data_IF_693565562859
#
_entry.id   IF_693565562859
#
_cell.length_a   1.000
_cell.length_b   1.000
_cell.length_c   1.000
_cell.angle_alpha   90.00
_cell.angle_beta   90.00
_cell.angle_gamma   90.00
#
_symmetry.space_group_name_H-M   'P 1'
#
loop_
_entity.id
_entity.type
_entity.pdbx_description
1 polymer ?
#
# COMPACT_ATOMS: atom_id res chain seq x y z
N UNK A 1 23.67 -16.05 20.10
CA UNK A 1 22.47 -17.51 19.80
C UNK A 1 22.92 -17.35 18.15
N UNK A 2 23.17 -18.84 17.86
CA UNK A 2 23.53 -19.69 16.08
C UNK A 2 22.31 -19.82 15.67
N UNK A 3 21.32 -18.79 14.70
CA UNK A 3 20.63 -18.96 14.11
C UNK A 3 20.66 -20.23 12.89
N UNK A 4 21.54 -20.11 13.28
CA UNK A 4 21.57 -21.33 11.63
C UNK A 4 21.40 -23.19 11.73
N UNK A 5 21.09 -23.41 12.85
CA UNK A 5 20.38 -24.81 13.42
C UNK A 5 18.71 -25.20 13.34
N UNK A 6 17.89 -24.02 13.66
CA UNK A 6 16.67 -24.47 13.99
C UNK A 6 15.62 -24.49 12.85
N UNK A 7 15.90 -24.26 11.75
CA UNK A 7 15.15 -24.56 10.41
C UNK A 7 15.97 -25.19 9.37
N UNK A 8 15.16 -26.54 8.83
CA UNK A 8 15.64 -27.06 7.25
C UNK A 8 15.39 -26.42 6.19
N UNK A 9 14.32 -25.20 6.41
CA UNK A 9 14.08 -24.57 5.10
C UNK A 9 13.91 -22.97 5.19
N UNK A 10 13.49 -22.18 4.81
CA UNK A 10 12.70 -21.01 4.48
C UNK A 10 11.89 -20.96 3.07
N UNK A 11 10.46 -20.99 3.28
CA UNK A 11 9.50 -20.85 2.20
C UNK A 11 9.31 -19.56 2.28
N UNK A 12 9.70 -18.43 0.96
CA UNK A 12 8.83 -17.38 0.88
C UNK A 12 7.38 -17.93 0.20
N UNK A 13 6.68 -16.40 0.72
CA UNK A 13 5.06 -16.51 0.75
C UNK A 13 4.88 -15.11 -0.28
N UNK A 14 4.62 -14.81 -1.63
CA UNK A 14 3.89 -13.59 -1.91
C UNK A 14 2.50 -14.11 -1.97
N UNK A 15 1.99 -13.10 -2.09
CA UNK A 15 0.21 -13.24 -2.29
C UNK A 15 0.27 -11.90 -3.22
N UNK A 16 -0.65 -11.76 -4.20
CA UNK A 16 -1.32 -11.15 -5.30
C UNK A 16 -2.30 -10.01 -4.47
N UNK A 17 -1.90 -8.84 -3.83
CA UNK A 17 -2.82 -8.16 -3.49
C UNK A 17 -3.14 -7.04 -3.96
N UNK A 18 -4.34 -5.97 -4.59
CA UNK A 18 -4.34 -4.93 -5.52
C UNK A 18 -3.80 -3.88 -4.80
N UNK A 19 -2.96 -2.92 -4.56
CA UNK A 19 -2.64 -1.59 -4.10
C UNK A 19 -2.68 -0.58 -4.42
N UNK A 20 -2.71 -0.56 -6.04
CA UNK A 20 -2.74 1.06 -6.85
C UNK A 20 -3.80 1.67 -6.47
N UNK A 21 -3.79 2.83 -7.06
CA UNK A 21 -5.41 3.73 -7.19
C UNK A 21 -6.01 3.20 -8.18
N UNK A 22 -6.95 3.10 -8.40
CA UNK A 22 -8.28 2.68 -9.24
C UNK A 22 -7.90 3.83 -10.69
N UNK A 23 -7.16 2.81 -11.39
CA UNK A 23 -6.88 3.65 -12.66
C UNK A 23 -8.20 4.24 -13.49
N UNK A 24 -8.00 4.96 -13.93
CA UNK A 24 -9.62 5.62 -14.98
C UNK A 24 -9.48 4.49 -16.36
N UNK A 25 -8.57 3.76 -16.40
CA UNK A 25 -7.90 3.14 -17.95
C UNK A 25 -9.02 1.91 -17.59
N UNK A 26 -8.76 1.56 -16.37
CA UNK A 26 -9.92 -0.01 -16.33
C UNK A 26 -9.03 -1.53 -16.77
N UNK A 27 -7.48 -1.16 -16.01
CA UNK A 27 -6.28 -2.26 -16.33
C UNK A 27 -6.91 -3.12 -15.18
N UNK A 28 -7.34 -4.34 -15.48
CA UNK A 28 -7.48 -5.63 -14.37
C UNK A 28 -6.07 -5.95 -13.89
N UNK A 29 -5.50 -5.82 -12.41
CA UNK A 29 -4.54 -6.08 -11.96
C UNK A 29 -3.87 -5.04 -11.62
N UNK A 30 -3.88 -3.31 -12.30
CA UNK A 30 -3.33 -2.32 -11.10
C UNK A 30 -4.76 -1.39 -10.86
N UNK A 31 -4.80 -1.98 -9.79
CA UNK A 31 -5.72 -0.88 -9.08
C UNK A 31 -7.28 -1.19 -8.44
N UNK A 32 -7.78 -1.52 -7.37
CA UNK A 32 -8.65 -1.34 -6.84
C UNK A 32 -9.18 -0.28 -5.77
N UNK A 33 -7.72 -0.09 -4.79
CA UNK A 33 -7.57 0.80 -3.73
C UNK A 33 -8.36 1.90 -3.94
N UNK A 34 -9.26 2.36 -3.93
CA UNK A 34 -10.27 3.83 -3.81
C UNK A 34 -9.47 4.63 -2.40
N UNK A 35 -8.96 3.58 -1.34
CA UNK A 35 -9.24 4.75 -0.05
C UNK A 35 -10.22 4.57 0.76
N UNK A 36 -10.00 5.01 1.98
CA UNK A 36 -11.05 5.71 2.52
C UNK A 36 -10.80 7.15 3.33
N UNK A 37 -11.62 8.02 3.64
CA UNK A 37 -11.30 9.73 4.06
C UNK A 37 -11.05 9.22 5.86
N UNK A 38 -11.36 8.62 6.39
CA UNK A 38 -11.07 7.86 7.29
C UNK A 38 -10.07 7.07 7.59
N UNK A 39 -9.01 7.52 8.14
CA UNK A 39 -8.01 6.80 8.21
C UNK A 39 -7.83 5.40 9.13
N UNK A 40 -8.62 5.24 10.08
CA UNK A 40 -8.80 4.19 10.20
C UNK A 40 -9.44 2.81 10.07
N UNK A 41 -10.74 3.36 9.70
CA UNK A 41 -11.71 2.62 8.84
C UNK A 41 -10.73 2.03 7.83
N UNK A 42 -10.35 2.47 6.72
CA UNK A 42 -9.10 2.46 5.68
C UNK A 42 -8.05 1.56 6.25
N UNK A 43 -7.53 1.90 7.05
CA UNK A 43 -6.51 1.14 7.47
C UNK A 43 -6.98 -0.52 8.11
N UNK A 44 -7.57 -0.19 9.01
CA UNK A 44 -8.78 -1.75 9.63
C UNK A 44 -9.31 -2.39 8.23
N UNK A 45 -9.68 -2.23 7.45
CA UNK A 45 -10.49 -2.50 5.78
C UNK A 45 -8.69 -3.85 5.31
N UNK A 46 -7.83 -2.62 5.08
CA UNK A 46 -6.87 -3.47 4.29
C UNK A 46 -5.98 -4.33 4.97
N UNK A 47 -6.02 -4.29 6.75
CA UNK A 47 -5.58 -4.96 8.10
C UNK A 47 -6.04 -6.31 7.21
N UNK A 48 -7.71 -6.21 7.79
CA UNK A 48 -8.29 -7.04 7.19
C UNK A 48 -7.98 -7.96 5.77
N UNK A 49 -7.86 -7.35 4.64
CA UNK A 49 -7.80 -7.70 3.27
C UNK A 49 -6.16 -8.67 3.44
N UNK A 50 -5.28 -8.35 4.10
CA UNK A 50 -4.04 -8.80 4.79
C UNK A 50 -3.90 -10.40 5.21
N UNK A 51 -4.83 -9.87 6.62
CA UNK A 51 -4.92 -10.95 7.06
C UNK A 51 -5.89 -11.98 6.41
N UNK A 52 -6.53 -12.02 5.70
CA UNK A 52 -7.75 -12.83 4.60
C UNK A 52 -6.29 -13.55 3.74
N UNK A 53 -5.08 -12.63 3.23
CA UNK A 53 -4.14 -13.30 2.19
C UNK A 53 -3.47 -13.98 3.21
N UNK A 54 -3.12 -14.04 4.41
CA UNK A 54 -1.92 -15.05 5.41
C UNK A 54 -2.80 -16.30 5.47
N UNK A 55 -3.93 -15.90 6.09
CA UNK A 55 -4.98 -16.89 6.30
C UNK A 55 -5.28 -17.71 5.35
N UNK A 56 -5.36 -17.54 4.13
CA UNK A 56 -5.82 -18.38 3.08
C UNK A 56 -3.98 -19.09 2.75
N UNK A 57 -2.72 -18.03 2.52
CA UNK A 57 -1.87 -19.02 2.70
C UNK A 57 -1.27 -20.09 3.01
N UNK A 58 -1.47 -19.95 4.68
CA UNK A 58 -1.43 -20.76 5.91
C UNK A 58 -2.21 -22.04 5.49
N UNK A 59 -3.71 -22.03 5.24
CA UNK A 59 -4.47 -22.71 4.52
C UNK A 59 -4.33 -24.10 3.37
N UNK A 60 -3.10 -23.36 2.75
CA UNK A 60 -2.41 -23.83 1.79
C UNK A 60 -1.32 -24.67 1.93
N UNK A 61 -0.66 -24.13 2.95
CA UNK A 61 0.66 -25.22 3.38
C UNK A 61 0.58 -26.90 3.37
N UNK A 62 1.49 -27.31 2.72
CA UNK A 62 1.81 -28.97 2.81
C UNK A 62 0.68 -29.32 4.24
N UNK A 63 0.24 -30.24 4.20
CA UNK A 63 -0.38 -30.92 5.74
C UNK A 63 0.52 -32.05 6.22
N UNK A 64 1.68 -32.72 5.46
CA UNK A 64 2.57 -33.29 5.93
C UNK A 64 3.85 -33.28 6.35
N UNK A 65 4.13 -31.91 6.34
CA UNK A 65 5.17 -31.08 6.99
C UNK A 65 5.38 -30.77 7.67
N UNK A 66 5.97 -31.38 8.76
CA UNK A 66 6.46 -30.57 10.18
C UNK A 66 6.40 -29.23 10.26
N UNK A 67 5.65 -28.28 10.86
CA UNK A 67 5.87 -26.74 10.81
C UNK A 67 7.06 -26.30 12.16
N UNK A 68 7.58 -26.99 12.45
CA UNK A 68 8.50 -26.70 13.58
C UNK A 68 9.85 -26.39 12.40
N UNK A 69 9.95 -27.25 11.48
CA UNK A 69 10.81 -27.13 10.46
C UNK A 69 11.20 -26.54 8.92
N UNK A 70 10.04 -25.56 9.18
CA UNK A 70 10.56 -24.14 7.93
C UNK A 70 9.78 -23.51 8.33
N UNK A 71 11.02 -22.31 8.26
CA UNK A 71 10.10 -20.87 8.31
C UNK A 71 9.46 -20.05 7.44
N UNK A 72 8.30 -19.72 7.50
CA UNK A 72 7.45 -19.39 6.34
C UNK A 72 7.43 -17.55 6.84
N UNK A 73 8.08 -16.83 5.63
CA UNK A 73 7.85 -15.77 5.71
C UNK A 73 7.34 -15.35 4.23
N UNK A 74 6.15 -14.21 5.07
CA UNK A 74 5.36 -13.84 4.08
C UNK A 74 5.68 -12.58 3.79
N UNK A 75 5.61 -12.01 2.32
CA UNK A 75 5.52 -10.71 2.23
C UNK A 75 4.71 -10.36 1.90
N UNK A 76 3.84 -8.74 2.08
CA UNK A 76 3.41 -8.37 1.83
C UNK A 76 3.35 -6.87 0.21
N UNK A 77 2.91 -6.60 -0.18
CA UNK A 77 3.51 -5.48 -1.74
C UNK A 77 3.94 -4.04 -1.22
N UNK A 78 4.83 -3.51 -1.28
CA UNK A 78 5.67 -2.51 -1.06
C UNK A 78 3.91 -1.51 -0.94
N UNK A 79 4.69 -0.31 -0.21
CA UNK A 79 2.93 0.63 -0.62
C UNK A 79 2.06 0.42 0.09
N UNK A 80 1.80 -1.18 1.02
CA UNK A 80 0.70 -1.93 1.03
C UNK A 80 -0.54 -0.92 1.76
N UNK A 81 -0.31 0.20 3.13
CA UNK A 81 -0.83 0.51 3.71
C UNK A 81 -0.29 2.09 3.86
N UNK A 82 -1.29 2.80 2.65
CA UNK A 82 -0.83 4.30 2.28
C UNK A 82 -2.64 5.12 2.24
N UNK A 83 -2.85 5.94 2.74
CA UNK A 83 -4.21 7.20 2.26
C UNK A 83 -4.68 6.94 0.96
N UNK A 84 -5.95 7.52 0.97
CA UNK A 84 -6.76 7.87 -0.05
C UNK A 84 -6.00 8.64 -1.06
N UNK A 85 -4.65 9.42 0.10
CA UNK A 85 -3.59 10.18 -0.97
C UNK A 85 -2.35 10.77 -1.30
N UNK A 86 -2.61 9.22 -1.26
CA UNK A 86 -0.82 8.87 -0.87
C UNK A 86 -0.33 8.38 0.78
N UNK A 87 0.21 9.11 2.02
CA UNK A 87 0.30 8.77 3.26
C UNK A 87 -1.28 8.86 3.76
N UNK A 88 -1.43 8.33 5.33
CA UNK A 88 -2.30 8.62 5.66
C UNK A 88 -2.09 10.39 6.75
N UNK A 89 -2.99 11.19 6.38
CA UNK A 89 -2.75 12.35 6.67
C UNK A 89 -2.82 12.61 8.11
N UNK A 90 -2.43 13.43 8.98
CA UNK A 90 -2.83 13.82 9.97
C UNK A 90 -2.57 15.24 9.90
N UNK A 91 -3.05 16.33 10.78
CA UNK A 91 -3.40 17.56 11.54
C UNK A 91 -2.41 17.65 12.43
N UNK A 92 -2.42 18.97 13.11
CA UNK A 92 -1.40 19.99 14.35
C UNK A 92 -2.36 19.24 15.13
N UNK A 93 -3.22 19.31 15.50
CA UNK A 93 -4.02 18.52 16.89
C UNK A 93 -4.29 16.95 16.62
N UNK A 94 -4.01 16.66 16.12
CA UNK A 94 -4.43 14.81 15.63
C UNK A 94 -3.05 13.71 16.02
N UNK A 95 -3.32 13.01 16.46
CA UNK A 95 -1.95 12.18 16.95
C UNK A 95 -1.77 11.31 15.65
N UNK A 96 -0.30 11.35 15.64
CA UNK A 96 0.24 10.16 14.30
C UNK A 96 -0.52 8.74 14.60
N UNK A 97 -1.38 8.68 13.38
CA UNK A 97 -2.04 6.78 13.51
C UNK A 97 -0.69 6.01 13.77
N UNK A 98 0.29 5.99 13.02
CA UNK A 98 1.02 5.09 13.09
C UNK A 98 1.01 3.65 14.33
N UNK A 99 1.60 4.28 15.64
CA UNK A 99 1.84 3.84 17.01
C UNK A 99 0.33 2.76 17.14
N UNK A 100 -0.81 3.68 16.60
CA UNK A 100 -1.96 2.56 16.93
C UNK A 100 -1.90 1.26 15.81
N UNK A 101 -1.70 1.92 14.69
CA UNK A 101 -1.72 0.50 13.34
C UNK A 101 -0.81 -0.37 13.50
N UNK A 102 0.51 0.05 13.78
CA UNK A 102 1.40 -0.72 14.59
C UNK A 102 1.04 -2.03 15.66
N UNK A 103 0.06 -1.68 16.31
CA UNK A 103 -0.55 -2.49 17.84
C UNK A 103 -1.31 -2.97 17.23
N UNK A 104 -2.24 -2.56 16.23
CA UNK A 104 -3.17 -3.77 15.35
C UNK A 104 -3.02 -4.56 14.54
N UNK A 105 -1.64 -4.64 13.37
CA UNK A 105 -0.81 -5.05 13.39
C UNK A 105 -0.20 -6.38 13.88
N UNK A 106 0.37 -6.02 15.23
CA UNK A 106 0.72 -6.87 15.98
C UNK A 106 -0.14 -7.72 16.55
N UNK A 107 -1.58 -7.09 17.02
CA UNK A 107 -2.60 -7.97 17.44
C UNK A 107 -3.27 -8.87 16.31
N UNK A 108 -2.91 -8.59 14.82
CA UNK A 108 -3.75 -9.62 13.95
C UNK A 108 -3.04 -10.77 13.68
N UNK A 109 -1.22 -10.15 14.10
CA UNK A 109 -0.28 -11.70 13.83
C UNK A 109 0.07 -11.92 14.89
N UNK A 110 -0.87 -12.71 16.16
CA UNK A 110 -0.09 -12.74 17.31
C UNK A 110 0.96 -14.19 16.72
N UNK A 111 2.28 -14.36 17.31
CA UNK A 111 2.84 -15.39 17.28
C UNK A 111 1.95 -16.90 17.96
N UNK A 112 1.35 -17.27 18.66
CA UNK A 112 0.82 -17.81 18.73
C UNK A 112 -0.11 -18.50 17.71
N UNK A 113 -1.03 -18.10 16.78
CA UNK A 113 -1.39 -18.34 15.81
C UNK A 113 -0.93 -18.32 14.46
N UNK A 114 0.49 -18.09 14.53
CA UNK A 114 1.96 -17.95 13.50
C UNK A 114 3.00 -19.10 13.93
N UNK A 115 3.34 -19.57 14.42
CA UNK A 115 4.16 -20.43 14.71
C UNK A 115 5.11 -20.43 13.67
N UNK A 116 6.02 -20.47 13.76
CA UNK A 116 7.85 -20.40 12.56
C UNK A 116 7.27 -19.71 11.44
N UNK A 117 6.28 -18.02 11.42
CA UNK A 117 6.15 -17.12 10.62
C UNK A 117 6.89 -16.03 10.72
N UNK A 118 7.67 -15.30 9.83
CA UNK A 118 7.90 -14.30 9.68
C UNK A 118 7.31 -13.33 8.34
N UNK A 119 6.66 -12.07 8.95
CA UNK A 119 5.63 -11.22 8.15
C UNK A 119 6.52 -10.24 7.95
N UNK A 120 5.99 -9.43 6.21
CA UNK A 120 6.83 -8.64 5.86
C UNK A 120 5.57 -7.53 5.45
N UNK A 121 4.56 -6.74 6.61
CA UNK A 121 3.70 -6.55 6.12
C UNK A 121 3.85 -5.22 5.19
N UNK A 122 4.47 -4.97 4.28
CA UNK A 122 4.54 -3.94 3.79
C UNK A 122 5.09 -2.82 4.01
N UNK A 123 5.04 -1.08 3.50
CA UNK A 123 5.57 -0.15 4.18
C UNK A 123 4.15 0.36 4.53
N UNK A 124 4.12 1.24 5.60
CA UNK A 124 2.98 2.04 6.60
C UNK A 124 3.82 3.41 6.32
N UNK A 125 2.63 4.51 5.95
CA UNK A 125 3.48 5.92 5.49
C UNK A 125 2.48 6.62 6.31
N UNK A 126 2.45 7.90 6.89
CA UNK A 126 1.41 9.03 7.41
C UNK A 126 2.15 10.09 7.17
N UNK A 127 1.73 10.96 7.36
CA UNK A 127 2.70 12.44 6.94
C UNK A 127 1.59 13.60 7.74
N UNK A 128 1.90 14.31 8.62
CA UNK A 128 1.78 15.62 9.22
C UNK A 128 1.37 16.99 8.21
N UNK A 129 0.38 17.44 8.70
CA UNK A 129 -0.06 18.48 7.32
C UNK A 129 -0.53 19.67 8.61
N UNK A 130 0.12 21.13 8.59
CA UNK A 130 -0.58 22.02 9.35
C UNK A 130 -1.73 22.14 8.96
N UNK A 131 -2.60 22.07 8.19
CA UNK A 131 -3.55 22.63 7.42
C UNK A 131 -4.00 21.88 6.31
N UNK A 132 -4.39 20.67 6.01
CA UNK A 132 -4.84 20.16 4.77
C UNK A 132 -5.59 20.84 3.48
N UNK A 133 -6.41 21.33 4.19
CA UNK A 133 -7.48 22.04 3.49
C UNK A 133 -6.34 23.71 2.86
N UNK A 134 -5.91 24.61 3.95
CA UNK A 134 -4.56 25.25 3.23
C UNK A 134 -4.00 24.76 1.90
N UNK A 135 -3.68 23.41 1.95
CA UNK A 135 -2.39 23.07 1.22
C UNK A 135 -3.89 22.92 -0.05
N UNK A 136 -4.62 22.04 -0.60
CA UNK A 136 -5.59 21.80 -1.33
C UNK A 136 -6.26 22.96 -2.09
N UNK A 137 -6.53 24.44 -1.06
CA UNK A 137 -6.50 25.47 -1.45
C UNK A 137 -5.84 26.64 -1.98
N UNK A 138 -4.55 26.12 -2.15
CA UNK A 138 -3.53 27.13 -2.40
C UNK A 138 -3.05 27.20 -4.12
N UNK A 139 -3.26 28.16 -4.39
CA UNK A 139 -3.16 28.61 -6.04
C UNK A 139 -2.10 27.34 -6.65
N UNK A 140 -1.27 27.19 -6.05
CA UNK A 140 -0.05 26.47 -7.11
C UNK A 140 -0.81 25.18 -6.90
N UNK A 141 -1.14 24.85 -6.32
CA UNK A 141 -1.64 22.84 -6.11
C UNK A 141 -2.89 23.09 -6.90
N UNK A 142 -3.96 23.85 -6.56
CA UNK A 142 -4.78 24.02 -7.84
C UNK A 142 -4.38 24.11 -9.21
N UNK A 143 -3.86 25.28 -9.56
CA UNK A 143 -3.19 25.37 -10.91
C UNK A 143 -2.80 23.38 -11.83
N UNK A 144 -1.69 23.20 -10.36
CA UNK A 144 -0.86 22.49 -10.81
C UNK A 144 -1.90 21.29 -11.35
N UNK A 145 -2.90 20.65 -10.00
CA UNK A 145 -4.11 19.65 -10.41
C UNK A 145 -4.99 19.91 -11.68
N UNK A 146 -5.32 21.61 -11.81
CA UNK A 146 -5.86 21.63 -13.33
C UNK A 146 -4.93 21.09 -14.42
N UNK A 147 -3.78 21.22 -14.65
CA UNK A 147 -2.71 20.85 -15.17
C UNK A 147 -3.14 19.60 -15.86
N UNK A 148 -2.85 18.70 -14.39
CA UNK A 148 -2.99 17.02 -14.11
C UNK A 148 -4.13 16.72 -14.63
N UNK A 149 -4.95 17.04 -14.46
CA UNK A 149 -6.18 16.45 -14.97
C UNK A 149 -6.60 16.97 -16.35
N UNK A 150 -6.48 17.79 -16.91
CA UNK A 150 -6.73 18.32 -18.31
C UNK A 150 -5.76 16.96 -18.92
N UNK A 151 -4.31 17.27 -18.83
CA UNK A 151 -3.59 15.83 -19.62
C UNK A 151 -4.36 14.79 -19.35
N UNK A 152 -4.59 14.32 -18.02
CA UNK A 152 -5.12 12.81 -18.54
C UNK A 152 -6.50 12.71 -18.74
N UNK A 153 -7.43 13.41 -18.99
CA UNK A 153 -8.43 13.53 -19.74
C UNK A 153 -8.08 13.43 -21.33
N UNK A 154 -7.23 14.09 -22.12
CA UNK A 154 -6.31 14.35 -23.21
C UNK A 154 -5.46 12.49 -23.55
N UNK A 155 -5.21 12.10 -22.34
CA UNK A 155 -4.46 11.15 -22.47
C UNK A 155 -5.23 9.83 -22.67
N UNK A 156 -6.77 9.48 -21.78
CA UNK A 156 -7.83 8.62 -22.28
C UNK A 156 -8.17 8.38 -23.41
N UNK A 157 -8.47 9.61 -24.38
CA UNK A 157 -8.42 10.08 -25.56
C UNK A 157 -7.12 9.75 -26.67
N UNK A 158 -6.11 9.54 -26.29
CA UNK A 158 -4.98 9.40 -26.98
C UNK A 158 -4.63 8.25 -27.49
N UNK A 159 -4.19 8.04 -28.49
CA UNK A 159 -3.55 6.46 -29.36
C UNK A 159 -1.93 6.54 -29.63
N UNK A 160 -1.18 5.59 -30.08
CA UNK A 160 0.04 5.85 -30.56
C UNK A 160 0.95 6.98 -29.88
N UNK A 161 1.61 7.75 -31.00
CA UNK A 161 2.68 8.25 -30.76
C UNK A 161 1.93 9.28 -29.76
N UNK A 162 0.26 9.86 -29.84
CA UNK A 162 -0.36 10.90 -28.85
C UNK A 162 0.14 10.79 -27.66
N UNK A 163 -0.42 9.18 -27.47
CA UNK A 163 -0.12 8.56 -26.11
C UNK A 163 1.04 8.82 -25.39
N UNK A 164 2.04 8.85 -26.14
CA UNK A 164 3.44 8.50 -25.52
C UNK A 164 3.99 9.88 -25.52
N UNK A 165 3.63 10.85 -26.36
CA UNK A 165 3.82 12.80 -25.93
C UNK A 165 3.26 12.82 -24.92
N UNK A 166 1.90 12.60 -24.56
CA UNK A 166 0.71 13.44 -23.59
C UNK A 166 1.50 12.53 -22.18
N UNK A 167 1.43 11.27 -21.93
CA UNK A 167 2.13 10.42 -20.70
C UNK A 167 3.63 10.79 -20.22
N UNK A 168 4.65 11.21 -21.55
CA UNK A 168 5.55 11.89 -21.23
C UNK A 168 5.64 13.44 -21.03
N UNK A 169 4.55 13.87 -21.09
CA UNK A 169 4.66 15.28 -20.66
C UNK A 169 4.15 15.31 -19.60
N UNK A 170 2.95 14.54 -18.94
CA UNK A 170 2.33 14.42 -17.32
C UNK A 170 3.78 13.67 -16.65
N UNK A 171 4.52 13.14 -16.92
CA UNK A 171 5.63 12.51 -16.08
C UNK A 171 6.66 13.87 -15.98
N UNK A 172 6.76 14.64 -17.05
CA UNK A 172 8.34 15.59 -16.57
C UNK A 172 7.49 16.70 -16.12
N UNK A 173 5.93 16.80 -16.39
CA UNK A 173 5.20 17.85 -15.49
C UNK A 173 5.77 17.82 -13.72
N UNK A 174 5.40 16.32 -13.26
CA UNK A 174 5.03 16.04 -11.79
C UNK A 174 6.69 15.84 -11.63
N UNK A 175 7.70 15.01 -12.14
CA UNK A 175 9.29 15.60 -11.64
C UNK A 175 9.44 16.58 -11.65
N UNK A 176 8.98 18.13 -12.63
CA UNK A 176 9.47 19.29 -12.00
C UNK A 176 8.81 19.71 -11.17
N UNK A 177 7.71 19.31 -10.89
CA UNK A 177 6.90 19.77 -9.37
C UNK A 177 7.56 18.87 -8.21
N UNK A 178 8.62 18.14 -7.78
CA UNK A 178 9.52 17.83 -7.05
C UNK A 178 10.75 18.94 -6.22
N UNK A 179 11.29 19.43 -7.16
CA UNK A 179 11.66 20.71 -7.05
C UNK A 179 11.30 22.01 -6.35
#
# INVERSE_FOLDING_TARGET
MDFSSKFGAIRFIGYAIPTGPVQPTGMIGIGDYLGNSDNQVDFSARLAILKNAVDTAKAALPLNEDPSTVLNVFMAPEFYFHGSIGPYVYEDEQSDPLPNFIEQIKTAFNPSDYPNWMFVCGTLVSAKVANLSNVFNSASVKARNTVINTLTEQLQSAWGANYELISGTIRSFIQGCQD
#
